data_IF_031818773154
#
_entry.id   IF_031818773154
#
_cell.length_a   1.000
_cell.length_b   1.000
_cell.length_c   1.000
_cell.angle_alpha   90.00
_cell.angle_beta   90.00
_cell.angle_gamma   90.00
#
_symmetry.space_group_name_H-M   'P 1'
#
loop_
_entity.id
_entity.type
_entity.pdbx_description
1 polymer ?
#
# COMPACT_ATOMS: atom_id res chain seq x y z
N UNK A 1 19.98 -62.18 0.87
CA UNK A 1 19.60 -60.90 0.13
C UNK A 1 19.48 -59.50 1.55
N UNK A 2 20.59 -58.48 1.78
CA UNK A 2 20.45 -57.34 2.46
C UNK A 2 19.71 -56.55 1.78
N UNK A 3 18.14 -56.67 2.28
CA UNK A 3 16.55 -55.31 2.54
C UNK A 3 17.38 -53.66 3.34
N UNK A 4 18.50 -53.36 2.71
CA UNK A 4 18.94 -51.94 3.33
C UNK A 4 18.46 -50.65 2.86
N UNK A 5 18.19 -50.80 1.35
CA UNK A 5 18.00 -49.77 0.94
C UNK A 5 16.97 -48.31 1.07
N UNK A 6 16.14 -48.74 1.48
CA UNK A 6 15.13 -48.23 1.65
C UNK A 6 14.57 -46.89 2.28
N UNK A 7 14.83 -47.19 4.03
CA UNK A 7 14.58 -46.61 5.33
C UNK A 7 15.44 -44.87 5.19
N UNK A 8 16.64 -45.30 4.31
CA UNK A 8 17.82 -44.13 4.51
C UNK A 8 17.18 -43.14 3.54
N UNK A 9 16.22 -43.33 2.27
CA UNK A 9 15.80 -42.61 1.40
C UNK A 9 14.58 -41.66 1.57
N UNK A 10 13.63 -42.44 2.56
CA UNK A 10 12.36 -41.72 2.95
C UNK A 10 12.93 -40.65 3.63
N UNK A 11 13.78 -40.93 4.85
CA UNK A 11 14.38 -39.78 6.00
C UNK A 11 14.91 -38.58 4.99
N UNK A 12 15.55 -38.74 3.87
CA UNK A 12 16.22 -37.72 3.30
C UNK A 12 15.30 -36.79 2.38
N UNK A 13 13.87 -37.91 2.49
CA UNK A 13 12.44 -37.04 1.33
C UNK A 13 11.79 -36.31 2.63
N UNK A 14 11.82 -37.06 3.61
CA UNK A 14 10.97 -36.13 4.30
C UNK A 14 11.76 -34.78 5.22
N UNK A 15 12.74 -34.82 5.47
CA UNK A 15 13.90 -33.99 5.69
C UNK A 15 13.74 -32.85 4.62
N UNK A 16 13.83 -32.86 3.63
CA UNK A 16 13.52 -32.42 2.54
C UNK A 16 12.10 -31.69 2.36
N UNK A 17 11.33 -32.10 2.62
CA UNK A 17 10.01 -31.79 2.35
C UNK A 17 9.69 -30.50 3.64
N UNK A 18 10.13 -30.97 4.56
CA UNK A 18 10.29 -30.11 6.41
C UNK A 18 10.85 -29.08 5.85
N UNK A 19 12.43 -29.47 5.33
CA UNK A 19 13.16 -27.91 5.11
C UNK A 19 12.18 -26.89 4.23
N UNK A 20 11.64 -27.67 3.17
CA UNK A 20 11.04 -26.57 2.07
C UNK A 20 9.62 -26.04 3.08
N UNK A 21 9.01 -26.88 3.60
CA UNK A 21 7.95 -26.39 4.25
C UNK A 21 8.05 -24.97 5.39
N UNK A 22 9.26 -24.92 5.93
CA UNK A 22 10.19 -24.37 6.81
C UNK A 22 10.66 -23.10 6.17
N UNK A 23 10.96 -22.90 4.95
CA UNK A 23 11.09 -22.02 4.07
C UNK A 23 10.28 -21.15 3.82
N UNK A 24 8.98 -21.74 2.95
CA UNK A 24 7.73 -21.05 3.13
C UNK A 24 7.09 -20.90 3.67
N UNK A 25 7.04 -21.23 5.51
CA UNK A 25 6.24 -20.66 6.54
C UNK A 25 7.42 -19.35 6.68
N UNK A 26 8.38 -19.37 6.24
CA UNK A 26 9.42 -18.03 6.84
C UNK A 26 9.22 -17.11 5.90
N UNK A 27 9.25 -17.86 4.62
CA UNK A 27 8.95 -16.47 3.70
C UNK A 27 7.15 -15.87 4.01
N UNK A 28 6.92 -16.80 4.26
CA UNK A 28 4.88 -16.29 4.86
C UNK A 28 5.59 -15.09 6.08
N UNK A 29 5.36 -15.51 7.31
CA UNK A 29 5.87 -14.61 8.05
C UNK A 29 6.41 -13.33 7.61
N UNK A 30 7.62 -13.02 6.87
CA UNK A 30 8.62 -12.08 6.28
C UNK A 30 7.29 -11.36 5.21
N UNK A 31 6.85 -11.68 4.34
CA UNK A 31 6.19 -11.02 3.67
C UNK A 31 5.05 -10.20 4.27
N UNK A 32 4.14 -11.24 5.58
CA UNK A 32 3.09 -10.79 6.45
C UNK A 32 3.69 -9.39 7.07
N UNK A 33 4.67 -9.99 7.87
CA UNK A 33 5.20 -8.51 8.25
C UNK A 33 5.61 -7.29 7.92
N UNK A 34 6.77 -7.56 6.33
CA UNK A 34 6.55 -6.49 5.87
C UNK A 34 5.23 -5.38 5.43
N UNK A 35 4.09 -6.14 5.08
CA UNK A 35 3.00 -5.72 4.37
C UNK A 35 2.31 -4.44 5.68
N UNK A 36 2.64 -5.50 6.80
CA UNK A 36 1.66 -4.83 7.81
C UNK A 36 3.07 -3.78 8.36
N UNK A 37 3.64 -3.92 8.84
CA UNK A 37 5.13 -2.73 8.32
C UNK A 37 4.59 -1.54 7.74
N UNK A 38 4.89 -1.67 6.59
CA UNK A 38 4.69 -0.46 5.38
C UNK A 38 2.75 -0.15 5.72
N UNK A 39 2.08 -0.83 6.26
CA UNK A 39 0.93 -0.68 6.48
C UNK A 39 0.60 0.59 7.93
N UNK A 40 1.99 0.88 8.40
CA UNK A 40 1.89 1.14 9.59
C UNK A 40 3.09 2.48 9.30
N UNK A 41 3.45 2.42 8.83
CA UNK A 41 4.36 3.38 7.89
C UNK A 41 3.74 4.17 7.42
N UNK A 42 2.56 4.03 6.57
CA UNK A 42 1.56 5.12 5.78
C UNK A 42 1.27 5.79 6.97
N UNK A 43 0.49 5.14 7.91
CA UNK A 43 0.01 5.83 8.89
C UNK A 43 0.01 6.87 9.62
N UNK A 44 1.55 6.40 10.27
CA UNK A 44 2.95 7.32 10.87
C UNK A 44 3.14 8.53 10.07
N UNK A 45 3.39 8.21 8.66
CA UNK A 45 4.11 9.23 7.76
C UNK A 45 3.24 9.89 7.26
N UNK A 46 1.97 9.96 6.57
CA UNK A 46 0.82 10.34 6.62
C UNK A 46 -0.03 11.37 7.99
N UNK A 47 0.34 10.84 8.66
CA UNK A 47 -0.65 11.43 10.38
C UNK A 47 -1.84 10.98 9.65
N UNK A 48 -2.55 9.85 9.22
CA UNK A 48 -3.70 9.26 8.96
C UNK A 48 -4.14 7.86 10.11
N UNK A 49 -5.42 8.41 10.27
CA UNK A 49 -5.37 6.95 10.76
C UNK A 49 -6.68 5.79 10.03
N UNK A 50 -6.03 4.77 9.41
CA UNK A 50 -6.68 3.94 9.05
C UNK A 50 -7.93 2.99 9.30
N UNK A 51 -9.04 3.54 9.55
CA UNK A 51 -10.34 2.39 9.51
C UNK A 51 -10.28 1.07 8.28
N UNK A 52 -11.47 0.32 9.08
CA UNK A 52 -11.72 -0.54 8.34
C UNK A 52 -11.14 -2.15 8.28
N UNK A 53 -10.99 -3.10 7.08
CA UNK A 53 -10.22 -4.52 7.50
C UNK A 53 -9.21 -4.24 6.82
N UNK A 54 -8.28 -4.50 7.62
CA UNK A 54 -6.65 -5.24 6.68
C UNK A 54 -6.67 -6.42 5.90
N UNK A 55 -6.27 -6.66 4.70
CA UNK A 55 -5.97 -7.71 4.26
C UNK A 55 -5.34 -7.60 3.42
N UNK A 56 -4.15 -8.74 3.87
CA UNK A 56 -2.46 -8.51 3.35
C UNK A 56 -2.81 -9.41 2.68
N UNK A 57 -1.36 -9.69 1.01
CA UNK A 57 -0.92 -10.50 0.06
C UNK A 57 -0.07 -11.41 0.72
N UNK A 58 -0.23 -12.64 0.27
CA UNK A 58 0.78 -13.44 0.56
C UNK A 58 2.13 -13.47 -0.55
N UNK A 59 3.24 -13.31 0.28
CA UNK A 59 4.32 -13.17 -1.10
C UNK A 59 4.38 -12.10 -1.94
N UNK A 60 3.30 -11.17 -2.07
CA UNK A 60 3.69 -10.09 -2.65
C UNK A 60 3.50 -9.07 -1.98
N UNK A 61 4.14 -8.15 -2.33
CA UNK A 61 4.11 -6.74 -0.99
C UNK A 61 3.32 -5.76 -1.92
N UNK A 62 1.79 -5.96 -1.60
CA UNK A 62 0.25 -5.99 -1.63
C UNK A 62 -0.53 -6.32 -0.18
N UNK A 63 -1.51 -5.11 0.14
CA UNK A 63 -2.61 -5.23 0.65
C UNK A 63 -3.59 -4.90 0.35
N UNK A 64 -5.10 -4.74 0.81
CA UNK A 64 -6.40 -4.31 0.35
C UNK A 64 -6.77 -3.49 1.76
N UNK A 65 -7.13 -2.59 1.97
CA UNK A 65 -8.18 -2.13 2.91
C UNK A 65 -9.39 -1.97 2.13
N UNK A 66 -10.89 -2.92 3.03
CA UNK A 66 -12.15 -2.99 3.01
C UNK A 66 -12.76 -2.30 4.26
N UNK A 67 -13.60 -1.90 3.41
CA UNK A 67 -14.29 -0.30 4.07
C UNK A 67 -13.36 0.27 4.81
N UNK A 68 -12.28 1.00 3.62
CA UNK A 68 -11.76 2.00 5.06
C UNK A 68 -12.53 3.07 5.06
N UNK A 69 -11.70 3.58 5.81
CA UNK A 69 -12.01 5.25 6.43
C UNK A 69 -10.89 6.08 7.13
N UNK A 70 -10.95 6.67 6.65
CA UNK A 70 -9.89 8.04 6.96
C UNK A 70 -9.88 9.15 7.01
N UNK A 71 -9.11 10.11 7.84
CA UNK A 71 -9.06 11.49 7.66
C UNK A 71 -7.87 11.98 7.56
N UNK A 72 -7.69 12.90 6.93
CA UNK A 72 -6.49 13.41 5.95
C UNK A 72 -6.69 15.30 6.38
N UNK A 73 -6.35 15.26 7.14
CA UNK A 73 -5.81 16.31 8.06
C UNK A 73 -7.36 17.46 8.02
N UNK A 74 -7.59 18.41 7.71
CA UNK A 74 -8.40 19.19 7.45
C UNK A 74 -9.21 19.02 6.18
N UNK A 75 -8.66 18.61 5.32
CA UNK A 75 -8.40 18.39 3.70
C UNK A 75 -10.17 17.44 3.21
N UNK A 76 -9.41 15.89 3.27
CA UNK A 76 -10.35 15.07 2.76
C UNK A 76 -10.48 13.76 3.74
N UNK A 77 -11.77 13.59 3.64
CA UNK A 77 -12.04 12.14 4.28
C UNK A 77 -12.48 11.47 3.68
N UNK A 78 -11.79 10.09 3.91
CA UNK A 78 -12.64 8.90 3.33
C UNK A 78 -13.75 8.33 3.99
N UNK A 79 -15.03 8.49 3.25
CA UNK A 79 -15.96 8.27 4.11
C UNK A 79 -16.47 6.58 4.66
N UNK A 80 -15.98 6.02 3.06
CA UNK A 80 -15.99 4.40 2.45
C UNK A 80 -15.41 4.04 1.14
N UNK A 81 -14.67 3.03 0.82
CA UNK A 81 -14.17 2.57 0.00
C UNK A 81 -13.27 1.37 0.28
N UNK A 82 -13.15 0.49 -0.72
CA UNK A 82 -11.87 -0.61 -1.00
C UNK A 82 -10.57 0.17 -1.80
N UNK A 83 -9.46 -0.12 -1.38
CA UNK A 83 -7.97 0.52 -1.95
C UNK A 83 -7.37 -0.70 -1.69
N UNK A 84 -6.76 -0.94 -2.44
CA UNK A 84 -5.46 -1.54 -2.71
C UNK A 84 -4.50 -1.34 -3.02
N UNK A 85 -3.45 -1.02 -1.87
CA UNK A 85 -2.02 -0.34 -1.82
C UNK A 85 -0.70 -2.10 -2.26
N UNK A 86 0.12 -1.20 -3.29
CA UNK A 86 1.13 -1.99 -3.61
C UNK A 86 2.58 -0.95 -3.47
N UNK A 87 3.46 -1.83 -3.42
CA UNK A 87 4.78 -1.12 -2.33
C UNK A 87 5.88 -1.72 -3.35
N UNK A 88 6.88 -0.82 -3.24
CA UNK A 88 8.13 -1.66 -3.82
C UNK A 88 9.49 -1.69 -3.14
N UNK A 89 9.51 -2.93 -2.39
CA UNK A 89 9.89 -3.42 -1.24
C UNK A 89 11.67 -2.85 -1.42
N UNK A 90 12.17 -2.58 -3.19
CA UNK A 90 13.37 -2.62 -3.46
C UNK A 90 14.02 -0.94 -2.79
N UNK A 91 12.59 -0.11 -2.89
CA UNK A 91 12.54 1.19 -2.12
C UNK A 91 12.85 1.33 -0.77
N UNK A 92 12.29 0.69 -0.27
CA UNK A 92 12.21 0.35 1.34
C UNK A 92 14.24 0.73 2.00
N UNK A 93 15.33 0.49 1.01
CA UNK A 93 16.46 0.70 1.74
C UNK A 93 16.99 1.64 0.87
N UNK A 94 16.14 2.19 -0.31
CA UNK A 94 16.91 3.64 -0.79
C UNK A 94 16.68 4.94 -0.21
N UNK A 95 17.62 5.50 -0.56
CA UNK A 95 17.52 7.21 0.19
C UNK A 95 16.06 7.97 -0.09
N UNK A 96 15.21 7.31 -1.08
CA UNK A 96 13.82 8.13 -1.80
C UNK A 96 12.74 7.93 -0.78
N UNK A 97 13.17 6.54 -0.38
CA UNK A 97 11.71 6.83 0.47
C UNK A 97 10.66 5.39 -0.06
N UNK A 98 10.01 5.28 0.37
CA UNK A 98 9.15 4.22 -0.10
C UNK A 98 7.80 4.75 -0.98
N UNK A 99 7.91 3.87 -2.36
CA UNK A 99 7.09 4.13 -3.68
C UNK A 99 5.83 3.28 -3.23
N UNK A 100 4.90 3.95 -3.36
CA UNK A 100 3.84 3.01 -2.96
C UNK A 100 2.53 3.67 -4.13
N UNK A 101 1.83 2.56 -4.74
CA UNK A 101 0.82 2.83 -5.69
C UNK A 101 -0.82 2.61 -4.80
N UNK A 102 -1.26 3.31 -4.85
CA UNK A 102 -2.81 2.79 -4.17
C UNK A 102 -3.86 3.02 -5.19
N UNK A 103 -4.83 2.26 -5.31
CA UNK A 103 -5.73 1.90 -6.76
C UNK A 103 -6.74 1.89 -5.44
N UNK A 104 -8.07 2.16 -6.30
CA UNK A 104 -9.33 2.43 -5.62
C UNK A 104 -10.30 2.43 -6.77
N UNK A 105 -11.64 1.93 -6.19
CA UNK A 105 -12.65 2.13 -7.38
C UNK A 105 -14.55 2.45 -6.03
N UNK A 106 -14.85 3.58 -6.46
CA UNK A 106 -16.27 3.32 -5.93
C UNK A 106 -15.93 3.82 -4.52
N UNK A 107 -15.18 5.10 -4.27
CA UNK A 107 -15.17 5.31 -2.96
C UNK A 107 -15.64 6.84 -2.62
N UNK A 108 -16.53 6.86 -1.36
CA UNK A 108 -16.64 7.73 -1.22
C UNK A 108 -16.22 8.79 0.02
N UNK A 109 -16.02 9.94 -0.78
CA UNK A 109 -14.82 10.84 0.17
C UNK A 109 -15.94 12.07 0.07
N UNK A 110 -15.79 12.69 0.89
CA UNK A 110 -16.19 14.13 1.71
C UNK A 110 -15.24 15.09 2.14
N UNK A 111 -15.32 16.42 1.03
CA UNK A 111 -13.81 17.62 1.56
C UNK A 111 -14.50 18.23 2.28
N UNK A 112 -13.53 18.36 3.29
CA UNK A 112 -13.58 19.13 4.25
C UNK A 112 -12.57 20.57 4.88
N UNK A 113 -13.04 21.05 5.45
CA UNK A 113 -12.55 22.76 5.63
C UNK A 113 -12.33 23.96 3.94
N UNK A 114 -11.97 24.43 4.05
CA UNK A 114 -11.27 24.80 2.88
C UNK A 114 -11.73 24.70 1.78
N UNK A 115 -11.70 23.21 1.35
CA UNK A 115 -11.44 22.74 0.17
C UNK A 115 -12.92 22.25 0.07
N UNK A 116 -13.62 21.90 0.91
CA UNK A 116 -15.17 21.91 0.41
C UNK A 116 -15.87 23.04 -0.06
N UNK A 117 -15.81 24.42 0.71
CA UNK A 117 -15.95 25.52 0.22
C UNK A 117 -15.25 25.99 -0.97
N UNK A 118 -14.37 25.88 -1.41
CA UNK A 118 -13.85 26.24 -2.75
C UNK A 118 -13.75 25.31 -3.75
N UNK A 119 -14.44 23.64 -3.46
CA UNK A 119 -14.71 23.05 -4.59
C UNK A 119 -16.53 23.05 -5.17
N UNK A 120 -16.97 23.65 -3.77
CA UNK A 120 -18.41 23.39 -3.91
C UNK A 120 -18.80 22.40 -3.69
N UNK A 121 -18.27 21.26 -3.54
CA UNK A 121 -18.77 19.67 -3.61
C UNK A 121 -18.15 19.40 -2.20
N UNK A 122 -19.06 18.87 -1.19
CA UNK A 122 -18.66 18.14 0.05
C UNK A 122 -18.57 16.98 -0.16
N UNK A 123 -19.56 16.09 -0.62
CA UNK A 123 -19.31 15.13 -0.70
C UNK A 123 -19.15 14.32 -2.44
N UNK A 124 -18.57 13.42 -2.38
CA UNK A 124 -18.74 13.06 -3.99
C UNK A 124 -18.16 11.29 -3.58
N UNK A 125 -18.79 10.86 -5.25
CA UNK A 125 -18.22 9.33 -4.98
C UNK A 125 -17.44 9.59 -6.07
N UNK A 126 -16.33 8.86 -5.88
CA UNK A 126 -14.78 8.46 -6.98
C UNK A 126 -15.24 7.13 -7.49
N UNK A 127 -15.23 7.66 -8.98
CA UNK A 127 -15.24 5.44 -9.50
C UNK A 127 -14.08 5.27 -9.98
N UNK A 128 -12.96 6.07 -9.54
CA UNK A 128 -11.54 5.17 -9.90
C UNK A 128 -10.52 6.30 -9.46
N UNK A 129 -9.47 5.70 -8.64
CA UNK A 129 -8.66 6.37 -8.50
C UNK A 129 -7.40 5.61 -8.65
N UNK A 130 -6.17 6.55 -8.42
CA UNK A 130 -4.74 5.99 -8.72
C UNK A 130 -3.86 7.10 -8.06
N UNK A 131 -2.93 6.50 -6.71
CA UNK A 131 -1.56 7.35 -6.72
C UNK A 131 -0.44 7.01 -6.46
N UNK A 132 0.24 6.80 -7.64
CA UNK A 132 1.34 6.77 -6.92
C UNK A 132 2.42 8.00 -6.89
N UNK A 133 2.81 7.76 -5.56
CA UNK A 133 3.32 8.36 -4.43
C UNK A 133 4.76 8.17 -3.75
N UNK A 134 5.73 8.95 -3.68
CA UNK A 134 6.33 8.49 -2.71
C UNK A 134 6.56 9.22 -1.31
N UNK A 135 6.70 7.97 -0.26
CA UNK A 135 6.84 8.15 1.34
C UNK A 135 8.08 8.68 1.84
N UNK A 136 8.51 9.62 2.05
CA UNK A 136 9.99 9.88 2.27
C UNK A 136 9.63 9.84 4.08
N UNK A 137 10.85 10.01 4.88
CA UNK A 137 10.95 9.63 6.29
C UNK A 137 9.82 10.82 7.01
N UNK A 138 9.66 11.58 6.64
CA UNK A 138 8.92 12.57 7.00
C UNK A 138 7.15 12.79 6.66
N UNK A 139 6.82 12.38 5.68
CA UNK A 139 5.76 12.12 4.84
C UNK A 139 5.69 12.37 3.55
N UNK A 140 4.95 12.40 2.89
CA UNK A 140 4.95 12.85 1.89
C UNK A 140 6.09 13.74 0.66
N UNK A 141 7.00 12.86 -0.04
CA UNK A 141 8.33 13.45 -0.62
C UNK A 141 7.94 13.33 -2.44
N UNK A 142 7.41 12.97 -2.67
CA UNK A 142 6.81 13.24 -4.24
C UNK A 142 5.60 12.41 -4.82
N UNK A 143 5.35 12.70 -5.88
CA UNK A 143 3.94 12.16 -6.60
C UNK A 143 4.23 12.02 -8.19
N UNK A 144 4.43 10.86 -8.17
CA UNK A 144 4.86 10.68 -9.70
C UNK A 144 3.60 10.79 -10.73
N UNK A 145 2.00 10.40 -10.33
CA UNK A 145 1.00 10.06 -10.37
C UNK A 145 -0.43 10.18 -9.69
N UNK A 146 -1.11 11.10 -9.71
CA UNK A 146 -2.87 11.02 -9.35
C UNK A 146 -3.78 11.52 -10.24
N UNK A 147 -4.68 10.33 -10.28
CA UNK A 147 -5.35 10.38 -11.14
C UNK A 147 -6.81 9.59 -10.50
N UNK A 148 -7.83 10.90 -10.55
CA UNK A 148 -8.90 10.67 -9.81
C UNK A 148 -9.76 11.05 -10.84
N UNK A 149 -10.89 10.31 -10.84
CA UNK A 149 -12.52 10.11 -11.54
C UNK A 149 -13.08 9.86 -11.13
N UNK A 150 -14.42 11.33 -11.07
CA UNK A 150 -15.86 11.25 -10.70
C UNK A 150 -16.92 11.72 -11.62
N UNK A 151 -18.12 11.34 -11.45
CA UNK A 151 -19.08 12.24 -11.98
C UNK A 151 -18.60 13.64 -11.89
N UNK A 152 -18.52 13.87 -10.77
CA UNK A 152 -18.57 15.51 -9.92
C UNK A 152 -17.62 16.29 -10.49
N UNK A 153 -16.60 15.31 -10.95
CA UNK A 153 -14.48 16.11 -11.36
C UNK A 153 -13.18 14.72 -11.67
N UNK A 154 -12.88 15.76 -12.59
CA UNK A 154 -11.59 14.95 -12.80
C UNK A 154 -10.59 15.73 -12.75
N UNK A 155 -9.72 14.76 -12.08
CA UNK A 155 -8.47 15.34 -11.59
C UNK A 155 -7.18 14.33 -12.29
N UNK A 156 -6.20 14.91 -12.77
CA UNK A 156 -5.19 14.05 -13.05
C UNK A 156 -3.83 14.93 -13.35
N UNK A 157 -2.70 14.35 -12.00
CA UNK A 157 -1.37 15.11 -11.69
C UNK A 157 -0.13 13.87 -12.38
N UNK A 158 0.55 14.65 -13.01
CA UNK A 158 1.92 13.80 -13.39
C UNK A 158 3.17 14.62 -13.08
N UNK A 159 3.90 13.78 -12.24
CA UNK A 159 5.62 14.82 -12.19
C UNK A 159 5.14 15.80 -11.05
N UNK A 160 4.03 15.86 -10.27
CA UNK A 160 4.17 16.95 -9.13
C UNK A 160 5.50 16.70 -8.02
N UNK A 161 6.15 17.98 -7.70
CA UNK A 161 7.12 17.35 -6.97
C UNK A 161 8.58 17.12 -7.48
N UNK A 162 8.90 16.78 -8.70
CA UNK A 162 10.74 17.20 -8.91
C UNK A 162 10.64 18.59 -8.22
N UNK A 163 11.40 18.46 -7.19
CA UNK A 163 11.85 20.11 -6.73
C UNK A 163 13.06 20.15 -7.76
N UNK A 164 12.53 21.61 -8.41
CA UNK A 164 13.32 22.51 -9.15
C UNK A 164 14.69 22.59 -8.52
N UNK A 165 15.18 21.92 -8.46
CA UNK A 165 16.92 22.35 -7.79
C UNK A 165 17.50 23.15 -8.47
N UNK A 166 17.12 24.26 -9.51
CA UNK A 166 17.56 25.24 -10.22
C UNK A 166 18.97 26.14 -8.87
N UNK A 167 20.01 25.33 -9.09
CA UNK A 167 21.02 26.08 -8.24
C UNK A 167 21.07 27.59 -9.35
N UNK A 168 21.09 28.33 -8.05
CA UNK A 168 21.46 29.67 -8.69
C UNK A 168 22.94 29.39 -7.93
#
# INVERSE_FOLDING_TARGET
MRRTGHKGSWVKVLKRIALVLAVFLGLTVVSLGLNFWVYQEIQSRLKIRMGGTYVPAIFIPSFEIRKGTFIWEDRVQLVDGNFKVTFDPLTLVSQRGIRIILTGKTSKIKFLGSWALQEGIENATVDSMLADIILGRRGLAGINEVEVQSQSFQFSLKNADKRTTRKT
#
